data_IF_355237506766
#
_entry.id   IF_355237506766
#
_cell.length_a   1.000
_cell.length_b   1.000
_cell.length_c   1.000
_cell.angle_alpha   90.00
_cell.angle_beta   90.00
_cell.angle_gamma   90.00
#
_symmetry.space_group_name_H-M   'P 1'
#
loop_
_entity.id
_entity.type
_entity.pdbx_description
1 polymer ?
#
# COMPACT_ATOMS: atom_id res chain seq x y z
N UNK A 1 23.68 -12.17 25.78
CA UNK A 1 24.71 -10.98 25.49
C UNK A 1 26.02 -10.96 24.32
N UNK A 2 25.60 -10.92 23.11
CA UNK A 2 26.13 -11.12 21.80
C UNK A 2 24.97 -9.74 21.54
N UNK A 3 26.65 -8.78 21.49
CA UNK A 3 26.85 -7.85 21.16
C UNK A 3 26.29 -7.46 19.02
N UNK A 4 25.52 -7.43 19.07
CA UNK A 4 24.79 -6.92 17.79
C UNK A 4 24.65 -5.30 17.53
N UNK A 5 25.56 -4.77 17.69
CA UNK A 5 25.76 -3.43 16.85
C UNK A 5 25.35 -3.67 15.46
N UNK A 6 23.72 -3.51 15.67
CA UNK A 6 23.33 -2.75 14.50
C UNK A 6 23.93 -1.99 13.69
N UNK A 7 24.35 -1.84 12.92
CA UNK A 7 25.04 -0.84 11.99
C UNK A 7 23.93 -0.20 11.35
N UNK A 8 23.25 0.59 12.56
CA UNK A 8 22.21 1.60 11.87
C UNK A 8 22.72 2.59 10.57
N UNK A 9 22.69 2.41 9.85
CA UNK A 9 23.49 3.31 8.52
C UNK A 9 22.37 4.54 8.48
N UNK A 10 22.12 4.96 7.32
CA UNK A 10 21.41 6.32 7.31
C UNK A 10 20.33 6.56 8.42
N UNK A 11 20.75 7.58 9.50
CA UNK A 11 20.18 7.84 10.65
C UNK A 11 19.23 8.48 10.36
N UNK A 12 19.35 9.61 9.09
CA UNK A 12 17.95 10.46 9.15
C UNK A 12 17.64 10.33 7.02
N UNK A 13 16.53 10.45 7.36
CA UNK A 13 16.01 9.68 5.90
C UNK A 13 14.87 11.32 5.71
N UNK A 14 14.20 11.41 4.56
CA UNK A 14 13.17 12.49 4.44
C UNK A 14 12.55 12.93 3.29
N UNK A 15 11.43 13.37 2.50
CA UNK A 15 10.68 13.56 1.46
C UNK A 15 10.65 14.92 1.24
N UNK A 16 10.21 15.41 0.47
CA UNK A 16 10.03 16.63 0.21
C UNK A 16 8.15 16.93 -0.59
N UNK A 17 7.08 17.26 -0.60
CA UNK A 17 5.93 17.75 -1.67
C UNK A 17 5.62 18.70 -1.71
N UNK A 18 5.19 19.43 -2.86
CA UNK A 18 5.60 19.11 -4.20
C UNK A 18 7.49 18.90 -4.82
N UNK A 19 7.75 18.32 -5.24
CA UNK A 19 9.16 17.96 -5.86
C UNK A 19 9.16 18.95 -7.07
N UNK A 20 8.98 19.46 -7.78
CA UNK A 20 8.78 21.18 -8.32
C UNK A 20 7.82 21.93 -7.83
N UNK A 21 8.60 22.93 -7.76
CA UNK A 21 7.81 24.23 -6.79
C UNK A 21 7.99 25.50 -7.21
N UNK A 22 6.97 26.55 -7.68
CA UNK A 22 7.45 27.69 -8.21
C UNK A 22 7.99 28.51 -6.90
N UNK A 23 8.90 29.49 -7.13
CA UNK A 23 9.49 30.62 -5.90
C UNK A 23 7.77 31.19 -5.69
N UNK A 24 7.83 30.91 -4.28
CA UNK A 24 6.34 31.55 -3.85
C UNK A 24 5.60 31.18 -3.04
N UNK A 25 5.79 29.76 -3.75
CA UNK A 25 4.70 28.36 -3.66
C UNK A 25 5.15 27.63 -1.84
N UNK A 26 4.10 27.15 -1.53
CA UNK A 26 4.60 26.55 -0.34
C UNK A 26 5.02 25.48 -0.57
N UNK A 27 6.01 24.55 0.25
CA UNK A 27 6.47 23.32 0.00
C UNK A 27 6.93 22.35 1.89
N UNK A 28 6.27 21.78 1.34
CA UNK A 28 6.14 20.40 2.86
C UNK A 28 7.12 19.54 3.13
N UNK A 29 8.41 19.34 3.91
CA UNK A 29 9.20 18.43 4.37
C UNK A 29 8.75 17.44 5.55
N UNK A 30 8.95 16.08 5.27
CA UNK A 30 8.35 14.98 5.80
C UNK A 30 9.85 14.26 6.06
N UNK A 31 10.04 14.29 7.83
CA UNK A 31 11.89 13.47 7.42
C UNK A 31 11.53 12.55 9.24
N UNK A 32 12.23 11.43 9.01
CA UNK A 32 12.44 10.50 10.34
C UNK A 32 13.91 10.24 10.48
N UNK A 33 13.79 10.06 11.83
CA UNK A 33 15.56 9.57 12.32
C UNK A 33 15.24 8.54 13.19
N UNK A 34 15.83 7.51 12.64
CA UNK A 34 15.96 6.25 14.14
C UNK A 34 16.81 6.45 15.47
N UNK A 35 17.49 7.98 15.49
CA UNK A 35 18.08 8.49 16.82
C UNK A 35 17.16 9.90 17.20
N UNK A 36 16.36 9.60 17.58
CA UNK A 36 15.41 10.65 17.88
C UNK A 36 15.79 11.88 18.74
N UNK A 37 15.90 12.96 18.40
CA UNK A 37 16.36 14.81 18.62
C UNK A 37 16.07 15.75 17.93
N UNK A 38 16.83 17.09 18.35
CA UNK A 38 16.73 18.22 17.53
C UNK A 38 17.89 17.50 16.35
N UNK A 39 17.27 18.54 15.23
CA UNK A 39 18.55 18.68 14.24
C UNK A 39 18.09 20.14 13.48
N UNK A 40 19.21 20.12 12.94
CA UNK A 40 19.35 21.69 12.65
C UNK A 40 19.35 21.80 10.92
N UNK A 41 18.27 22.40 10.57
CA UNK A 41 17.43 22.65 9.09
C UNK A 41 18.15 23.92 8.53
N UNK A 42 18.62 23.54 7.14
CA UNK A 42 18.80 24.69 6.59
C UNK A 42 18.50 24.39 5.34
N UNK A 43 17.92 25.62 4.58
CA UNK A 43 17.71 24.96 2.56
C UNK A 43 19.24 25.70 1.91
N UNK A 44 19.59 24.57 1.49
CA UNK A 44 20.64 24.91 0.44
C UNK A 44 20.94 25.07 -1.29
N UNK A 45 21.44 25.79 -1.78
CA UNK A 45 21.57 25.69 -3.57
C UNK A 45 22.19 24.70 -3.73
N UNK A 46 22.12 23.81 -4.18
CA UNK A 46 23.32 22.70 -5.01
C UNK A 46 23.55 23.45 -6.23
N UNK A 47 24.76 23.07 -6.61
CA UNK A 47 25.84 24.00 -7.22
C UNK A 47 26.79 22.61 -8.22
N UNK A 48 27.01 21.86 -7.05
CA UNK A 48 27.79 20.64 -8.00
C UNK A 48 27.31 19.31 -7.02
N UNK A 49 27.06 18.31 -7.76
CA UNK A 49 26.48 17.05 -7.03
C UNK A 49 27.25 16.15 -7.08
N UNK A 50 29.33 16.61 -7.72
CA UNK A 50 30.14 15.58 -7.67
C UNK A 50 30.97 15.10 -6.93
N UNK A 51 30.86 13.75 -6.34
CA UNK A 51 31.89 13.55 -5.10
C UNK A 51 32.63 13.23 -5.56
N UNK A 52 33.32 13.41 -6.84
CA UNK A 52 34.83 12.34 -7.65
C UNK A 52 35.89 13.40 -7.00
N UNK A 53 37.48 12.65 -6.39
CA UNK A 53 38.40 13.44 -6.03
C UNK A 53 38.49 13.86 -7.84
N UNK A 54 38.42 13.69 -8.33
CA UNK A 54 39.07 13.93 -9.73
C UNK A 54 38.28 15.56 -10.41
N UNK A 55 36.84 15.27 -10.07
CA UNK A 55 35.51 15.72 -10.50
C UNK A 55 36.22 18.14 -9.28
N UNK A 56 34.96 18.32 -9.85
CA UNK A 56 34.95 19.81 -9.07
C UNK A 56 34.81 20.04 -7.61
N UNK A 57 34.42 18.93 -6.96
CA UNK A 57 33.89 18.15 -5.54
C UNK A 57 32.67 18.91 -5.64
N UNK A 58 31.35 18.29 -4.39
CA UNK A 58 30.15 18.33 -4.11
C UNK A 58 30.43 20.14 -3.50
N UNK A 59 29.51 20.80 -3.99
CA UNK A 59 29.06 22.28 -3.41
C UNK A 59 28.02 22.16 -3.36
N UNK A 60 27.38 23.22 -2.28
CA UNK A 60 26.27 23.70 -1.52
C UNK A 60 26.69 25.30 -1.54
N UNK A 61 25.23 25.93 -1.21
CA UNK A 61 25.25 27.19 -1.07
C UNK A 61 23.98 27.41 0.11
N UNK A 62 24.36 27.96 1.51
CA UNK A 62 23.18 28.43 2.56
C UNK A 62 21.95 29.16 1.38
N UNK A 63 20.89 28.95 1.78
CA UNK A 63 20.15 30.05 1.39
C UNK A 63 19.18 30.57 2.23
N UNK A 64 19.01 31.86 2.90
CA UNK A 64 18.55 32.39 3.72
C UNK A 64 16.83 31.97 3.51
N UNK A 65 16.29 31.61 4.73
CA UNK A 65 14.89 31.27 4.66
C UNK A 65 13.88 31.10 5.85
N UNK A 66 12.41 31.19 6.01
CA UNK A 66 12.08 31.59 7.03
C UNK A 66 11.99 30.24 7.51
N UNK A 67 12.67 28.90 7.18
CA UNK A 67 12.58 27.90 7.75
C UNK A 67 13.21 28.08 9.95
N UNK A 68 13.18 27.36 10.67
CA UNK A 68 13.40 27.25 11.79
C UNK A 68 14.49 26.88 12.07
N UNK A 69 15.79 27.14 12.50
CA UNK A 69 17.12 26.88 12.58
C UNK A 69 17.31 24.66 12.80
N UNK A 70 16.46 24.83 13.89
CA UNK A 70 16.37 23.37 14.07
C UNK A 70 15.08 22.71 14.39
N UNK A 71 14.72 21.50 14.11
CA UNK A 71 13.36 21.06 14.10
C UNK A 71 13.50 19.87 14.96
N UNK A 72 12.49 18.86 15.16
CA UNK A 72 12.68 17.73 16.60
C UNK A 72 12.27 16.40 15.44
N UNK A 73 13.18 15.53 15.50
CA UNK A 73 13.28 14.52 14.59
C UNK A 73 12.80 13.81 15.60
N UNK A 74 11.66 12.64 14.96
CA UNK A 74 10.87 11.19 15.54
C UNK A 74 11.48 9.89 14.58
N UNK A 75 11.57 8.68 15.41
CA UNK A 75 11.49 7.73 14.57
C UNK A 75 9.78 7.81 13.78
N UNK A 76 9.85 8.14 12.47
CA UNK A 76 8.47 7.47 11.81
C UNK A 76 8.61 6.12 10.88
N UNK A 77 8.02 5.45 11.51
CA UNK A 77 8.34 4.00 10.66
C UNK A 77 7.74 4.14 9.29
N UNK A 78 8.57 3.25 8.33
CA UNK A 78 7.63 2.99 6.81
C UNK A 78 6.66 1.61 6.95
N UNK A 79 5.59 2.01 6.04
CA UNK A 79 4.49 0.84 5.83
C UNK A 79 4.45 0.28 5.03
N UNK A 80 5.24 -0.59 4.36
CA UNK A 80 5.10 -0.62 3.07
C UNK A 80 3.48 -1.73 2.84
N UNK A 81 2.90 -2.08 1.90
CA UNK A 81 2.21 -3.05 1.22
C UNK A 81 1.21 -2.62 1.18
N UNK A 82 0.29 -3.01 -0.12
CA UNK A 82 -1.26 -2.40 -0.49
C UNK A 82 -1.65 -3.15 -0.33
N UNK A 83 -2.85 -1.91 -0.09
CA UNK A 83 -4.18 -2.60 0.18
C UNK A 83 -5.26 -2.74 -0.13
N UNK A 84 -6.23 -2.50 0.29
CA UNK A 84 -7.66 -1.47 -0.18
C UNK A 84 -8.51 -1.50 1.14
N UNK A 85 -9.40 -0.08 1.54
CA UNK A 85 -10.28 -0.42 2.75
C UNK A 85 -11.61 0.14 2.52
N UNK A 86 -12.37 -0.09 2.82
CA UNK A 86 -13.80 0.04 2.95
C UNK A 86 -14.35 0.23 4.10
N UNK A 87 -14.81 1.40 4.44
CA UNK A 87 -16.16 1.90 5.58
C UNK A 87 -16.88 1.22 6.17
N UNK A 88 -17.40 0.32 6.49
CA UNK A 88 -18.37 -0.60 7.34
C UNK A 88 -18.97 0.19 8.63
N UNK A 89 -18.70 0.94 8.61
CA UNK A 89 -19.13 1.52 10.40
C UNK A 89 -20.62 2.02 10.43
N UNK A 90 -21.55 1.48 11.30
CA UNK A 90 -22.94 1.94 11.53
C UNK A 90 -23.39 0.82 10.64
N UNK A 91 -23.07 -0.45 10.26
CA UNK A 91 -23.38 -1.56 9.60
C UNK A 91 -23.61 -2.87 11.09
N UNK A 92 -24.41 -3.74 11.27
CA UNK A 92 -24.24 -4.60 12.22
C UNK A 92 -25.33 -6.05 11.72
N UNK A 93 -24.57 -7.45 11.63
CA UNK A 93 -24.77 -8.36 11.22
C UNK A 93 -25.65 -9.23 12.28
N UNK A 94 -27.04 -8.88 12.38
CA UNK A 94 -27.83 -10.02 13.29
C UNK A 94 -28.08 -11.01 12.55
N UNK A 95 -28.27 -11.24 11.65
CA UNK A 95 -28.86 -12.75 10.85
C UNK A 95 -27.64 -13.76 10.66
N UNK A 96 -27.12 -12.89 9.27
CA UNK A 96 -26.05 -13.35 8.33
C UNK A 96 -24.79 -12.23 7.99
N UNK A 97 -23.56 -13.28 8.27
CA UNK A 97 -22.47 -12.61 7.16
C UNK A 97 -21.84 -13.42 6.34
N UNK A 98 -21.70 -12.72 5.37
CA UNK A 98 -21.12 -13.87 4.36
C UNK A 98 -20.43 -12.83 3.19
N UNK A 99 -19.05 -13.28 2.64
CA UNK A 99 -18.28 -12.80 1.62
C UNK A 99 -17.92 -14.07 0.90
N UNK A 100 -17.29 -13.39 -0.42
CA UNK A 100 -17.03 -14.18 -1.43
C UNK A 100 -16.06 -13.84 -2.29
N UNK A 101 -15.04 -14.06 -2.94
CA UNK A 101 -13.92 -13.52 -3.48
C UNK A 101 -13.13 -14.77 -4.59
N UNK A 102 -12.32 -14.18 -5.45
CA UNK A 102 -11.80 -14.49 -6.61
C UNK A 102 -10.13 -14.19 -5.66
N UNK A 103 -9.39 -15.38 -5.16
CA UNK A 103 -8.16 -15.02 -4.75
C UNK A 103 -7.22 -15.48 -5.98
N UNK A 104 -5.84 -15.42 -6.07
CA UNK A 104 -4.91 -15.85 -6.46
C UNK A 104 -3.52 -15.44 -5.90
N UNK A 105 -2.73 -16.57 -5.17
CA UNK A 105 -1.46 -16.15 -4.44
C UNK A 105 -0.68 -16.40 -5.25
N UNK A 106 0.85 -15.51 -5.13
CA UNK A 106 1.90 -15.62 -5.46
C UNK A 106 2.93 -16.34 -4.92
N UNK A 107 2.56 -16.40 -3.28
CA UNK A 107 3.55 -16.20 -2.43
C UNK A 107 3.18 -17.35 -1.66
N UNK A 108 2.26 -18.75 -1.92
CA UNK A 108 1.29 -18.96 -0.94
C UNK A 108 2.27 -19.58 0.57
N UNK A 109 3.35 -20.06 -0.03
CA UNK A 109 3.68 -20.70 1.48
C UNK A 109 4.20 -19.76 2.67
N UNK A 110 4.09 -18.37 2.17
CA UNK A 110 4.42 -17.47 3.51
C UNK A 110 2.84 -16.57 4.02
N UNK A 111 2.86 -16.64 5.18
CA UNK A 111 1.90 -16.32 6.16
C UNK A 111 1.62 -14.73 5.75
N UNK A 112 0.43 -14.39 5.24
CA UNK A 112 -0.28 -13.34 4.55
C UNK A 112 -1.88 -13.47 4.70
N UNK A 113 -1.97 -12.20 4.62
CA UNK A 113 -3.38 -11.92 5.16
C UNK A 113 -4.52 -11.38 3.99
N UNK A 114 -5.24 -12.84 3.01
CA UNK A 114 -5.93 -11.98 2.09
C UNK A 114 -7.41 -10.95 1.93
N UNK A 115 -7.89 -11.58 3.27
CA UNK A 115 -9.03 -10.47 3.92
C UNK A 115 -9.11 -10.39 5.49
N UNK A 116 -9.30 -9.05 5.62
CA UNK A 116 -9.74 -8.88 7.31
C UNK A 116 -11.22 -7.84 7.31
N UNK A 117 -12.35 -8.55 8.30
CA UNK A 117 -13.48 -7.97 8.77
C UNK A 117 -13.16 -7.28 10.13
N UNK A 118 -12.86 -5.97 10.33
CA UNK A 118 -12.88 -5.97 11.80
C UNK A 118 -13.99 -5.10 11.89
N UNK A 119 -13.99 -5.38 13.52
CA UNK A 119 -15.38 -4.60 14.15
C UNK A 119 -15.17 -2.91 14.39
N UNK A 120 -16.63 -2.63 15.39
CA UNK A 120 -16.01 -1.28 15.29
C UNK A 120 -14.93 -0.53 16.40
N UNK A 121 -14.23 -1.91 17.05
CA UNK A 121 -13.51 -1.51 17.89
C UNK A 121 -11.90 -1.70 17.56
N UNK A 122 -12.10 -2.33 16.51
CA UNK A 122 -11.00 -2.33 15.35
C UNK A 122 -10.42 -3.87 15.56
N UNK A 123 -10.89 -4.66 16.06
CA UNK A 123 -10.44 -5.94 15.98
C UNK A 123 -11.08 -6.48 15.35
N UNK A 124 -10.08 -7.75 14.40
CA UNK A 124 -10.42 -8.96 13.49
C UNK A 124 -11.45 -9.19 13.96
N UNK A 125 -13.06 -9.58 13.61
CA UNK A 125 -13.84 -10.63 13.54
C UNK A 125 -13.34 -11.60 12.79
N UNK A 126 -13.09 -11.38 11.07
CA UNK A 126 -13.51 -12.63 10.13
C UNK A 126 -12.26 -12.44 9.36
N UNK A 127 -11.18 -13.22 9.46
CA UNK A 127 -9.64 -12.87 8.61
C UNK A 127 -9.91 -14.52 7.90
N UNK A 128 -9.98 -13.71 6.39
CA UNK A 128 -9.17 -15.45 5.46
C UNK A 128 -7.48 -15.00 5.33
N UNK A 129 -6.94 -16.10 5.35
CA UNK A 129 -5.32 -15.98 5.63
C UNK A 129 -5.00 -17.21 4.76
N UNK A 130 -3.55 -16.97 4.65
CA UNK A 130 -2.58 -18.02 3.58
C UNK A 130 -1.31 -18.52 4.55
N UNK A 131 -1.16 -19.56 4.82
CA UNK A 131 -0.08 -20.25 5.60
C UNK A 131 0.82 -21.39 5.13
N UNK A 132 1.76 -21.61 4.99
CA UNK A 132 1.92 -22.77 4.49
C UNK A 132 1.52 -23.87 3.20
N UNK A 133 0.83 -22.44 2.64
CA UNK A 133 -0.09 -22.90 1.14
C UNK A 133 -1.78 -23.58 1.35
N UNK A 134 -1.52 -23.24 3.09
CA UNK A 134 -2.76 -23.63 3.63
C UNK A 134 -3.94 -22.69 3.64
N UNK A 135 -5.20 -22.53 3.40
CA UNK A 135 -6.11 -21.35 3.37
C UNK A 135 -7.02 -21.74 4.62
N UNK A 136 -7.09 -20.40 5.40
CA UNK A 136 -8.02 -20.58 6.42
C UNK A 136 -8.71 -19.04 6.64
N UNK A 137 -9.99 -19.82 7.27
CA UNK A 137 -10.41 -18.58 7.98
C UNK A 137 -10.78 -18.86 9.68
N UNK A 138 -10.53 -17.49 9.75
CA UNK A 138 -11.10 -17.50 11.39
C UNK A 138 -11.67 -16.62 11.76
N UNK A 139 -12.92 -16.92 12.78
CA UNK A 139 -14.01 -16.10 12.90
C UNK A 139 -14.01 -16.07 14.26
N UNK A 140 -14.16 -14.96 15.14
CA UNK A 140 -13.52 -14.35 16.35
C UNK A 140 -12.29 -15.75 17.02
N UNK A 141 -12.56 -16.54 17.62
CA UNK A 141 -11.84 -17.71 18.25
C UNK A 141 -11.79 -18.68 17.25
N UNK A 142 -12.69 -18.99 16.65
CA UNK A 142 -12.79 -20.42 15.77
C UNK A 142 -11.77 -20.42 14.64
N UNK A 143 -11.33 -21.36 14.71
CA UNK A 143 -10.33 -21.92 13.22
C UNK A 143 -10.77 -22.67 11.94
N UNK A 144 -10.96 -22.26 10.90
CA UNK A 144 -11.26 -23.13 9.97
C UNK A 144 -10.23 -23.22 8.81
N UNK A 145 -9.34 -24.45 8.65
CA UNK A 145 -8.77 -25.27 7.58
C UNK A 145 -10.23 -25.35 6.48
N UNK A 146 -10.04 -24.68 5.45
CA UNK A 146 -10.70 -24.50 4.49
C UNK A 146 -10.47 -25.19 3.65
N UNK A 147 -8.86 -25.76 3.10
CA UNK A 147 -8.56 -26.61 2.60
C UNK A 147 -7.21 -27.30 3.08
N UNK A 148 -7.27 -28.63 3.48
CA UNK A 148 -5.96 -28.74 3.90
C UNK A 148 -5.00 -29.81 3.88
N UNK A 149 -5.30 -28.67 2.04
CA UNK A 149 -3.99 -29.33 0.84
C UNK A 149 -3.38 -28.04 0.76
N UNK A 150 -2.17 -27.88 0.35
CA UNK A 150 -1.62 -26.23 -0.14
C UNK A 150 -2.25 -26.20 -1.69
N UNK A 151 -2.85 -24.87 -1.53
CA UNK A 151 -3.09 -24.15 -2.64
C UNK A 151 -1.83 -23.80 -3.75
N UNK A 152 -2.08 -23.60 -4.93
CA UNK A 152 -1.17 -23.66 -5.90
C UNK A 152 -0.91 -22.18 -6.15
N UNK A 153 0.91 -21.67 -6.30
CA UNK A 153 1.30 -20.14 -6.75
C UNK A 153 0.51 -20.39 -8.01
N UNK A 154 -0.03 -18.91 -8.43
CA UNK A 154 -0.69 -18.44 -9.67
C UNK A 154 -1.78 -19.08 -9.96
N UNK A 155 -2.61 -19.77 -9.27
CA UNK A 155 -4.21 -20.05 -9.29
C UNK A 155 -5.18 -19.34 -8.96
N UNK A 156 -6.13 -19.28 -9.78
CA UNK A 156 -7.37 -18.62 -9.00
C UNK A 156 -8.10 -19.36 -8.61
N UNK A 157 -8.22 -19.16 -7.36
CA UNK A 157 -9.58 -20.38 -6.48
C UNK A 157 -10.83 -19.06 -6.18
N UNK A 158 -12.14 -19.86 -5.99
CA UNK A 158 -13.11 -18.57 -5.58
C UNK A 158 -13.49 -18.79 -4.22
N UNK A 159 -13.25 -18.42 -2.76
CA UNK A 159 -13.73 -18.33 -1.26
C UNK A 159 -15.17 -18.12 -1.46
N UNK A 160 -15.73 -18.76 -0.54
CA UNK A 160 -16.70 -18.40 -0.35
C UNK A 160 -17.40 -18.85 1.61
N UNK A 161 -17.89 -17.91 2.28
CA UNK A 161 -17.99 -18.39 3.66
C UNK A 161 -19.32 -17.28 4.12
N UNK A 162 -20.02 -17.87 4.98
CA UNK A 162 -21.09 -17.91 5.25
C UNK A 162 -21.63 -18.03 7.00
N UNK A 163 -21.44 -17.26 7.35
CA UNK A 163 -21.79 -16.98 8.89
C UNK A 163 -23.52 -16.98 9.30
N UNK A 164 -24.16 -18.28 9.63
CA UNK A 164 -25.27 -17.95 10.21
C UNK A 164 -25.59 -17.76 11.77
N UNK A 165 -25.62 -16.59 11.70
CA UNK A 165 -25.13 -15.40 13.09
C UNK A 165 -26.71 -16.51 14.48
N UNK A 166 -28.05 -16.36 13.45
CA UNK A 166 -29.28 -17.19 14.33
C UNK A 166 -28.93 -19.03 14.57
N UNK A 167 -28.34 -19.40 14.23
CA UNK A 167 -27.90 -20.90 14.63
C UNK A 167 -26.01 -21.03 15.11
N UNK A 168 -25.38 -19.76 14.72
CA UNK A 168 -24.12 -20.09 15.20
C UNK A 168 -23.31 -20.92 14.77
N UNK A 169 -23.16 -20.92 13.40
CA UNK A 169 -22.87 -21.74 12.27
C UNK A 169 -22.05 -21.07 11.55
N UNK A 170 -20.60 -21.61 11.00
CA UNK A 170 -20.08 -21.28 9.32
C UNK A 170 -19.77 -21.78 8.80
N UNK A 171 -19.80 -21.53 7.51
CA UNK A 171 -20.21 -22.77 6.38
C UNK A 171 -18.74 -22.16 5.18
N UNK A 172 -17.45 -22.85 5.00
CA UNK A 172 -16.95 -22.18 4.21
C UNK A 172 -16.50 -23.13 2.98
N UNK A 173 -16.12 -22.51 1.68
CA UNK A 173 -15.81 -23.82 0.78
C UNK A 173 -14.99 -22.45 -0.02
N UNK A 174 -14.04 -23.51 -0.84
CA UNK A 174 -12.77 -23.20 -1.88
C UNK A 174 -12.99 -23.31 -2.86
N UNK A 175 -13.08 -23.21 -4.40
CA UNK A 175 -13.45 -24.03 -5.16
C UNK A 175 -12.39 -23.42 -6.75
N UNK A 176 -12.45 -24.33 -7.67
CA UNK A 176 -11.53 -23.66 -8.56
C UNK A 176 -11.75 -23.75 -9.98
N UNK A 177 -11.74 -23.30 -10.84
CA UNK A 177 -12.20 -23.81 -12.36
C UNK A 177 -11.29 -23.93 -12.98
N UNK A 178 -11.08 -25.07 -13.98
CA UNK A 178 -10.60 -26.00 -14.51
C UNK A 178 -9.19 -25.22 -15.54
N UNK A 179 -7.98 -25.43 -15.12
CA UNK A 179 -7.32 -24.45 -16.19
C UNK A 179 -6.72 -24.77 -17.40
N UNK A 180 -6.25 -24.03 -17.92
CA UNK A 180 -5.94 -24.07 -19.86
C UNK A 180 -5.04 -25.21 -20.08
N UNK A 181 -4.06 -25.48 -18.72
CA UNK A 181 -3.60 -26.52 -19.05
C UNK A 181 -3.91 -28.17 -17.96
N UNK A 182 -4.29 -29.32 -18.83
CA UNK A 182 -5.19 -29.84 -17.84
C UNK A 182 -4.15 -30.85 -17.26
N UNK A 183 -2.48 -31.25 -17.53
CA UNK A 183 -1.63 -31.43 -16.52
C UNK A 183 -1.63 -30.89 -15.27
N UNK A 184 -2.06 -29.83 -15.15
CA UNK A 184 -2.50 -28.84 -13.79
C UNK A 184 -3.16 -29.21 -12.76
N UNK A 185 -4.48 -29.67 -13.32
CA UNK A 185 -5.88 -30.03 -12.46
C UNK A 185 -5.38 -31.36 -12.30
N UNK A 186 -4.85 -32.36 -12.58
CA UNK A 186 -4.33 -33.61 -11.78
C UNK A 186 -3.67 -33.58 -10.99
N UNK A 187 -3.36 -32.60 -10.61
CA UNK A 187 -2.42 -32.70 -8.97
C UNK A 187 -2.65 -31.44 -8.27
N UNK A 188 -4.49 -30.68 -8.42
CA UNK A 188 -5.09 -29.69 -7.60
C UNK A 188 -6.34 -30.04 -7.47
N UNK A 189 -6.77 -30.44 -6.50
CA UNK A 189 -8.28 -31.15 -6.35
C UNK A 189 -9.10 -29.63 -6.58
N UNK A 190 -10.20 -29.81 -7.27
CA UNK A 190 -11.59 -28.90 -7.68
C UNK A 190 -12.03 -28.03 -6.63
N UNK A 191 -12.55 -28.83 -5.40
CA UNK A 191 -12.98 -28.00 -4.35
C UNK A 191 -12.93 -28.59 -2.67
N UNK A 192 -13.04 -27.49 -1.85
CA UNK A 192 -12.86 -27.93 -0.44
C UNK A 192 -14.27 -26.94 0.25
N UNK A 193 -14.76 -28.21 1.27
CA UNK A 193 -15.91 -27.58 1.69
C UNK A 193 -15.77 -27.57 3.58
N UNK A 194 -15.70 -26.75 4.90
CA UNK A 194 -15.94 -27.08 5.74
C UNK A 194 -16.82 -26.57 6.99
N UNK A 195 -17.40 -26.83 7.58
CA UNK A 195 -17.94 -26.26 8.48
C UNK A 195 -17.75 -25.93 10.01
N UNK A 196 -18.12 -24.95 10.85
CA UNK A 196 -18.03 -25.53 12.27
C UNK A 196 -19.13 -24.40 13.15
N UNK A 197 -18.73 -24.40 14.22
CA UNK A 197 -19.63 -24.00 15.16
C UNK A 197 -18.81 -22.32 15.67
N UNK A 198 -20.00 -21.30 16.13
CA UNK A 198 -18.93 -19.93 16.69
C UNK A 198 -19.61 -19.83 17.31
N UNK A 199 -19.04 -19.25 18.70
CA UNK A 199 -19.66 -18.45 19.29
C UNK A 199 -20.09 -16.73 19.13
N UNK A 200 -20.80 -16.65 18.68
CA UNK A 200 -20.85 -15.07 17.31
C UNK A 200 -22.93 -14.99 17.34
N UNK A 201 -23.33 -14.11 18.20
CA UNK A 201 -24.84 -13.91 17.38
C UNK A 201 -25.26 -12.73 16.98
N UNK A 202 -23.87 -11.64 17.33
CA UNK A 202 -24.08 -10.54 16.02
C UNK A 202 -22.88 -9.71 16.17
N UNK A 203 -22.67 -9.27 15.17
CA UNK A 203 -21.08 -8.00 15.16
C UNK A 203 -21.45 -7.22 14.09
N UNK A 204 -21.00 -5.87 15.23
CA UNK A 204 -20.96 -4.71 14.91
C UNK A 204 -19.68 -3.85 13.82
N UNK A 205 -19.92 -3.67 12.61
CA UNK A 205 -18.64 -3.91 11.55
C UNK A 205 -18.16 -2.29 11.77
N UNK A 206 -16.80 -2.71 11.33
CA UNK A 206 -16.01 -1.42 11.45
C UNK A 206 -15.38 -1.07 10.17
N UNK A 207 -14.60 -1.97 9.68
CA UNK A 207 -13.95 -2.00 8.28
C UNK A 207 -13.81 -3.22 7.65
N UNK A 208 -13.77 -3.52 6.47
CA UNK A 208 -13.27 -4.04 5.44
C UNK A 208 -11.80 -3.89 4.84
N UNK A 209 -10.77 -4.79 5.18
CA UNK A 209 -9.34 -4.66 4.23
C UNK A 209 -9.05 -6.03 3.40
N UNK A 210 -9.04 -5.11 2.44
CA UNK A 210 -8.58 -6.47 1.11
C UNK A 210 -7.12 -6.43 0.74
N UNK A 211 -6.26 -7.71 0.57
CA UNK A 211 -4.76 -7.29 0.25
C UNK A 211 -4.16 -7.19 2.07
N UNK A 212 -4.84 -7.67 3.11
CA UNK A 212 -4.28 -7.15 4.67
C UNK A 212 -5.33 -7.27 5.42
N UNK A 213 -4.60 -6.62 6.52
CA UNK A 213 -5.36 -6.95 7.91
C UNK A 213 -5.43 -5.89 9.03
N UNK A 214 -6.32 -5.88 9.79
CA UNK A 214 -6.49 -5.14 10.95
C UNK A 214 -5.44 -5.39 12.14
N UNK A 215 -3.95 -4.12 12.39
CA UNK A 215 -3.33 -4.38 13.60
C UNK A 215 -3.60 -3.12 14.06
N UNK A 216 -4.30 -3.48 15.35
CA UNK A 216 -4.27 -2.26 16.33
C UNK A 216 -5.21 -1.24 15.78
N UNK A 217 -6.14 -1.36 15.12
CA UNK A 217 -6.91 -0.31 14.43
C UNK A 217 -6.93 -0.10 12.99
N UNK A 218 -5.48 -0.69 12.74
CA UNK A 218 -5.11 0.13 11.82
C UNK A 218 -4.71 -1.17 10.50
N UNK A 219 -5.27 -0.90 9.50
CA UNK A 219 -4.71 -1.38 8.15
C UNK A 219 -3.63 -1.75 7.59
N UNK A 220 -2.95 -2.24 7.35
CA UNK A 220 -1.65 -3.00 7.19
C UNK A 220 -1.93 -4.03 5.98
N UNK A 221 -1.04 -3.89 5.15
CA UNK A 221 -0.61 -4.70 3.57
C UNK A 221 0.34 -5.67 3.52
N UNK A 222 -0.60 -6.91 3.54
CA UNK A 222 0.71 -8.10 4.01
C UNK A 222 0.58 -8.91 3.22
N UNK A 223 -0.63 -8.91 1.58
CA UNK A 223 -0.32 -9.97 0.68
C UNK A 223 0.46 -9.75 -0.64
N UNK A 224 0.40 -10.81 -1.12
CA UNK A 224 1.12 -11.19 -2.00
C UNK A 224 0.61 -11.86 -3.02
N UNK A 225 -0.81 -11.46 -3.75
CA UNK A 225 -1.25 -12.48 -4.82
C UNK A 225 -2.83 -11.02 -5.14
N UNK A 226 -3.47 -11.83 -5.71
CA UNK A 226 -4.67 -11.06 -6.57
C UNK A 226 -5.99 -11.13 -6.12
N UNK A 227 -6.93 -10.03 -5.88
CA UNK A 227 -7.82 -10.38 -5.95
C UNK A 227 -9.05 -9.90 -6.57
N UNK A 228 -10.02 -10.67 -6.94
CA UNK A 228 -11.18 -10.51 -7.91
C UNK A 228 -12.30 -10.40 -7.55
N UNK A 229 -13.61 -9.84 -7.82
CA UNK A 229 -15.11 -9.50 -7.62
C UNK A 229 -15.23 -10.26 -5.92
N UNK A 230 -14.81 -9.60 -5.46
CA UNK A 230 -15.27 -9.36 -4.05
C UNK A 230 -16.43 -8.48 -3.53
N UNK A 231 -17.07 -9.54 -2.49
CA UNK A 231 -18.32 -9.21 -2.24
C UNK A 231 -18.85 -9.24 -0.70
N UNK A 232 -19.79 -8.68 0.02
CA UNK A 232 -20.15 -9.17 1.17
C UNK A 232 -21.59 -9.02 1.82
N UNK A 233 -22.50 -9.84 2.26
CA UNK A 233 -23.41 -9.83 2.56
C UNK A 233 -24.02 -9.85 3.93
N UNK A 234 -24.31 -8.47 4.72
CA UNK A 234 -24.81 -8.48 5.68
C UNK A 234 -26.35 -8.50 6.17
N UNK A 235 -26.70 -9.47 6.90
CA UNK A 235 -27.84 -10.01 6.93
C UNK A 235 -28.69 -9.26 5.38
N UNK A 236 -29.74 -9.06 4.83
CA UNK A 236 -30.00 -8.54 3.47
C UNK A 236 -29.45 -7.76 2.42
N UNK A 237 -28.17 -7.15 3.26
CA UNK A 237 -27.77 -5.55 2.25
C UNK A 237 -26.64 -6.42 1.36
N UNK A 238 -26.70 -6.32 0.31
CA UNK A 238 -24.84 -6.84 -0.50
C UNK A 238 -24.24 -6.11 -0.78
N UNK A 239 -23.13 -5.83 -0.81
CA UNK A 239 -22.00 -5.06 -0.82
C UNK A 239 -21.15 -6.00 -2.42
N UNK A 240 -20.96 -5.01 -3.50
CA UNK A 240 -20.07 -5.67 -4.44
C UNK A 240 -18.85 -4.96 -5.33
N UNK A 241 -17.92 -5.11 -4.81
CA UNK A 241 -16.95 -3.88 -5.24
C UNK A 241 -16.44 -4.69 -6.70
N UNK A 242 -16.59 -3.53 -7.50
CA UNK A 242 -16.69 -3.51 -9.11
C UNK A 242 -15.03 -2.71 -9.04
N UNK A 243 -14.20 -4.02 -9.44
CA UNK A 243 -12.44 -3.41 -8.83
C UNK A 243 -12.13 -2.94 -10.32
N UNK A 244 -13.15 -3.49 -11.48
CA UNK A 244 -12.72 -2.31 -13.21
C UNK A 244 -12.91 -1.49 -12.97
N UNK A 245 -13.42 -0.62 -11.88
CA UNK A 245 -14.49 0.59 -12.18
C UNK A 245 -13.11 1.83 -11.68
N UNK A 246 -12.91 2.86 -12.00
CA UNK A 246 -12.22 3.56 -12.06
C UNK A 246 -10.77 3.17 -12.04
N UNK A 247 -9.87 2.54 -12.90
CA UNK A 247 -8.99 1.84 -13.19
C UNK A 247 -7.57 2.75 -12.98
N UNK A 248 -7.99 4.07 -13.30
CA UNK A 248 -6.74 4.91 -13.05
C UNK A 248 -6.80 5.86 -11.49
N UNK A 249 -7.54 5.59 -10.77
CA UNK A 249 -7.83 5.99 -9.53
C UNK A 249 -7.48 5.33 -8.53
N UNK A 250 -7.81 5.37 -7.35
CA UNK A 250 -7.70 4.46 -6.39
C UNK A 250 -8.71 4.32 -5.41
N UNK A 251 -10.02 4.22 -6.13
CA UNK A 251 -11.80 3.97 -5.80
C UNK A 251 -11.77 2.57 -5.81
N UNK A 252 -12.85 2.09 -5.24
CA UNK A 252 -13.08 0.48 -4.84
C UNK A 252 -14.52 0.82 -4.99
N UNK A 253 -14.92 0.50 -5.94
CA UNK A 253 -16.78 1.38 -6.56
C UNK A 253 -17.86 0.24 -5.76
N UNK A 254 -18.28 0.24 -5.11
CA UNK A 254 -19.49 -0.62 -4.48
C UNK A 254 -20.50 -0.34 -5.39
N UNK A 255 -21.27 -1.63 -6.23
CA UNK A 255 -22.32 -1.70 -7.17
C UNK A 255 -23.84 -1.72 -5.93
N UNK A 256 -23.73 -2.20 -5.04
CA UNK A 256 -24.52 -2.23 -4.08
C UNK A 256 -25.29 -1.00 -3.73
N UNK A 257 -26.77 -1.34 -3.04
CA UNK A 257 -27.02 -0.34 -2.56
C UNK A 257 -26.93 0.30 -1.21
N UNK A 258 -26.05 -0.08 -0.67
CA UNK A 258 -25.65 1.14 0.53
C UNK A 258 -23.84 1.92 -0.02
N UNK A 259 -23.96 1.87 -1.51
CA UNK A 259 -22.75 2.52 -2.20
C UNK A 259 -21.58 2.70 -1.01
N UNK A 260 -21.19 1.33 -0.38
CA UNK A 260 -20.03 1.41 0.71
C UNK A 260 -18.94 1.36 -0.52
N UNK A 261 -18.54 2.05 -1.12
CA UNK A 261 -16.84 2.56 -1.60
C UNK A 261 -16.01 2.47 -0.59
N UNK A 262 -14.89 2.08 -1.31
CA UNK A 262 -13.50 1.59 -0.92
C UNK A 262 -12.30 2.57 -1.56
N UNK A 263 -11.41 2.70 -0.50
CA UNK A 263 -9.80 3.47 -1.42
C UNK A 263 -9.01 2.23 -1.49
N UNK A 264 -7.84 2.13 -2.04
CA UNK A 264 -6.71 1.15 -2.39
C UNK A 264 -5.28 2.18 -2.15
N UNK A 265 -4.40 1.83 -1.65
CA UNK A 265 -3.39 2.52 -0.45
C UNK A 265 -1.80 1.64 -1.38
N UNK A 266 -1.13 2.32 -0.98
CA UNK A 266 0.29 2.13 -1.37
C UNK A 266 0.34 1.70 -2.69
N UNK A 267 -0.77 1.83 -3.35
CA UNK A 267 -0.95 1.79 -5.22
C UNK A 267 -1.04 0.11 -5.90
N UNK A 268 -1.72 -0.75 -5.02
CA UNK A 268 -1.74 -2.28 -5.32
C UNK A 268 -2.37 -2.07 -7.02
N UNK A 269 -1.00 -2.88 -7.94
CA UNK A 269 -1.58 -3.01 -9.49
C UNK A 269 -3.06 -2.89 -9.80
N UNK A 270 -3.46 -2.22 -11.05
CA UNK A 270 -5.06 -2.17 -11.25
C UNK A 270 -4.72 -2.61 -12.93
N UNK A 271 -5.93 -2.76 -13.53
CA UNK A 271 -6.23 -2.93 -14.76
C UNK A 271 -5.30 -4.20 -15.23
N UNK A 272 -5.84 -5.05 -14.17
CA UNK A 272 -5.01 -7.00 -14.51
C UNK A 272 -5.74 -7.79 -14.55
N UNK A 273 -5.27 -8.90 -15.38
CA UNK A 273 -6.54 -9.98 -15.61
C UNK A 273 -7.09 -10.99 -14.58
N UNK A 274 -7.95 -10.82 -14.07
CA UNK A 274 -9.18 -11.10 -13.38
C UNK A 274 -9.06 -12.79 -13.54
N UNK A 275 -10.05 -13.28 -12.81
CA UNK A 275 -10.35 -15.25 -12.69
C UNK A 275 -11.24 -15.46 -14.15
N UNK A 276 -11.90 -14.02 -14.81
CA UNK A 276 -12.76 -14.68 -15.90
C UNK A 276 -12.23 -14.13 -17.09
N UNK A 277 -11.11 -13.70 -16.92
CA UNK A 277 -10.19 -13.39 -18.74
C UNK A 277 -9.96 -14.87 -19.45
N UNK A 278 -9.98 -14.55 -20.43
CA UNK A 278 -10.49 -15.56 -21.48
C UNK A 278 -9.35 -15.46 -22.77
N UNK A 279 -8.82 -14.75 -23.00
CA UNK A 279 -7.97 -14.02 -23.82
C UNK A 279 -8.30 -13.31 -25.02
N UNK A 280 -9.83 -14.01 -25.01
CA UNK A 280 -10.34 -12.64 -26.45
C UNK A 280 -9.81 -11.38 -26.60
N UNK A 281 -9.38 -10.28 -25.64
CA UNK A 281 -9.02 -9.19 -25.39
C UNK A 281 -8.08 -9.04 -24.49
N UNK A 282 -7.14 -8.19 -24.86
CA UNK A 282 -5.86 -8.02 -24.76
C UNK A 282 -5.65 -6.40 -23.90
N UNK A 283 -6.57 -5.72 -24.43
CA UNK A 283 -6.69 -4.27 -23.93
C UNK A 283 -7.61 -4.24 -22.97
N UNK A 284 -7.40 -3.85 -21.77
CA UNK A 284 -8.55 -3.50 -20.36
C UNK A 284 -9.60 -2.69 -20.53
N UNK A 285 -9.29 -1.45 -21.48
CA UNK A 285 -10.08 -0.55 -21.67
C UNK A 285 -11.27 -0.68 -22.59
N UNK A 286 -11.17 -1.77 -23.31
CA UNK A 286 -12.19 -2.36 -24.28
C UNK A 286 -13.25 -3.72 -23.48
N UNK A 287 -12.35 -4.52 -22.88
CA UNK A 287 -13.35 -5.37 -21.79
C UNK A 287 -12.69 -5.17 -20.14
N UNK A 288 -12.85 -3.99 -20.09
CA UNK A 288 -12.76 -4.12 -18.23
C UNK A 288 -13.23 -5.26 -17.22
N UNK A 289 -14.28 -5.47 -17.42
CA UNK A 289 -14.67 -6.70 -17.01
C UNK A 289 -13.86 -7.56 -16.61
N UNK A 290 -12.97 -8.38 -17.93
CA UNK A 290 -12.23 -9.03 -17.52
C UNK A 290 -11.11 -8.51 -16.76
N UNK A 291 -10.60 -7.78 -16.83
CA UNK A 291 -9.77 -6.68 -16.37
C UNK A 291 -10.17 -6.38 -14.85
N UNK A 292 -10.80 -6.97 -13.90
CA UNK A 292 -11.49 -6.79 -13.16
C UNK A 292 -10.48 -7.35 -11.82
N UNK A 293 -9.07 -7.75 -11.79
CA UNK A 293 -8.11 -8.12 -10.84
C UNK A 293 -7.44 -6.45 -9.95
N UNK A 294 -7.16 -7.11 -8.94
CA UNK A 294 -6.21 -6.21 -8.22
C UNK A 294 -4.94 -7.25 -7.75
N UNK A 295 -3.46 -6.35 -7.84
CA UNK A 295 -2.30 -7.25 -7.64
C UNK A 295 -2.01 -6.48 -6.36
N UNK A 296 -1.74 -7.31 -5.23
CA UNK A 296 -0.89 -6.67 -4.11
C UNK A 296 0.26 -7.39 -3.56
N UNK A 297 1.21 -6.38 -3.21
CA UNK A 297 2.46 -6.68 -2.87
C UNK A 297 2.73 -6.12 -1.60
N UNK A 298 3.37 -6.85 -0.44
CA UNK A 298 3.34 -6.10 0.93
C UNK A 298 4.99 -5.55 0.79
N UNK A 299 5.73 -5.24 -0.22
CA UNK A 299 6.53 -4.07 -0.32
C UNK A 299 6.12 -2.80 -1.42
N UNK A 300 4.86 -2.71 -1.50
CA UNK A 300 4.12 -2.06 -2.94
C UNK A 300 4.68 -0.83 -1.21
N UNK A 301 5.23 0.34 -1.66
CA UNK A 301 5.52 1.76 -1.18
C UNK A 301 4.81 3.07 -2.30
N UNK A 302 3.87 3.69 -2.36
CA UNK A 302 3.59 5.03 -2.80
C UNK A 302 4.19 6.15 -1.85
N UNK A 303 3.35 6.40 -0.71
CA UNK A 303 3.51 7.38 0.49
C UNK A 303 4.10 6.83 1.74
N UNK A 304 4.96 7.38 2.39
CA UNK A 304 5.26 6.73 3.55
C UNK A 304 4.34 7.22 4.86
N UNK A 305 3.71 8.43 4.69
CA UNK A 305 2.32 9.05 5.15
C UNK A 305 3.15 9.50 6.50
N UNK A 306 4.07 9.86 6.35
CA UNK A 306 5.04 10.43 8.06
C UNK A 306 4.05 11.76 8.05
N UNK A 307 4.23 12.44 9.20
CA UNK A 307 4.00 13.71 9.83
C UNK A 307 4.69 14.55 9.39
N UNK A 308 3.91 15.93 9.44
CA UNK A 308 5.18 17.10 8.49
C UNK A 308 6.18 17.71 9.41
N UNK A 309 6.95 17.60 9.17
CA UNK A 309 8.66 18.02 9.98
C UNK A 309 8.46 19.79 10.01
N UNK A 310 8.61 20.61 8.76
CA UNK A 310 8.32 21.55 8.58
C UNK A 310 7.76 22.00 7.42
N UNK A 311 6.93 22.78 7.35
CA UNK A 311 6.60 23.77 6.09
C UNK A 311 7.44 24.88 5.20
N UNK A 312 7.85 25.42 4.58
CA UNK A 312 8.42 26.75 4.06
C UNK A 312 7.57 26.87 3.01
N UNK A 313 7.49 28.49 2.79
CA UNK A 313 7.05 29.68 1.62
C UNK A 313 8.24 30.21 0.74
N UNK A 314 8.87 29.55 -0.37
CA UNK A 314 10.00 29.79 -0.73
C UNK A 314 10.24 31.22 -1.00
N UNK A 315 10.88 31.99 -0.67
CA UNK A 315 10.86 33.43 -1.38
C UNK A 315 10.86 33.74 -2.56
N UNK A 316 10.10 34.45 -3.02
CA UNK A 316 9.74 35.18 -4.46
C UNK A 316 10.72 35.46 -5.23
N UNK A 317 11.82 35.79 -4.83
CA UNK A 317 12.96 36.23 -5.46
C UNK A 317 13.79 35.05 -5.39
N UNK A 318 13.89 34.24 -5.26
CA UNK A 318 14.74 32.50 -4.86
C UNK A 318 15.01 32.11 -6.77
N UNK A 319 16.18 32.74 -6.69
CA UNK A 319 16.73 32.22 -8.18
C UNK A 319 16.04 30.32 -8.59
N UNK A 320 15.54 29.97 -9.94
CA UNK A 320 15.38 28.69 -10.35
C UNK A 320 16.64 27.93 -10.34
N UNK A 321 16.66 26.74 -10.06
CA UNK A 321 17.88 25.65 -9.98
C UNK A 321 17.00 24.62 -8.71
N UNK A 322 18.24 23.73 -8.23
CA UNK A 322 18.24 22.52 -7.90
C UNK A 322 18.84 23.04 -5.83
N UNK A 323 17.89 22.61 -5.28
CA UNK A 323 17.89 23.07 -4.06
C UNK A 323 17.89 21.87 -3.14
N UNK A 324 17.95 22.01 -1.77
CA UNK A 324 17.70 20.72 -0.77
C UNK A 324 17.24 20.86 0.68
N UNK A 325 16.02 20.39 1.47
CA UNK A 325 16.28 20.72 2.68
C UNK A 325 17.51 19.77 3.44
N UNK A 326 18.79 20.52 4.16
CA UNK A 326 19.48 19.97 4.91
C UNK A 326 19.24 20.15 6.04
N UNK A 327 19.39 18.65 6.35
CA UNK A 327 18.96 17.69 7.92
C UNK A 327 20.30 17.50 8.14
N UNK A 328 20.50 18.13 9.83
CA UNK A 328 21.76 17.87 10.48
C UNK A 328 21.59 17.19 11.68
N UNK A 329 22.14 16.58 12.15
CA UNK A 329 22.33 16.21 13.54
C UNK A 329 23.54 14.79 14.12
N UNK A 330 24.18 15.90 14.89
CA UNK A 330 25.17 15.19 15.45
C UNK A 330 26.27 15.45 13.99
N UNK A 331 27.29 14.06 13.35
CA UNK A 331 27.96 13.75 12.67
C UNK A 331 26.93 13.26 11.58
N UNK A 332 25.61 13.09 11.68
CA UNK A 332 24.64 12.34 10.54
C UNK A 332 23.89 13.48 9.18
N UNK A 333 24.07 13.78 8.18
CA UNK A 333 23.37 14.28 7.58
C UNK A 333 22.44 14.27 6.31
N UNK A 334 21.41 14.21 6.13
CA UNK A 334 20.54 13.92 5.02
C UNK A 334 20.31 15.38 4.19
N UNK A 335 20.20 15.07 2.64
CA UNK A 335 19.63 16.22 2.09
C UNK A 335 18.88 15.74 0.70
N UNK A 336 17.50 16.44 0.82
CA UNK A 336 15.99 16.21 0.84
C UNK A 336 16.06 16.88 -0.80
N UNK A 337 16.25 16.80 -1.95
CA UNK A 337 16.43 17.84 -2.93
C UNK A 337 15.35 17.74 -3.67
N UNK A 338 14.61 18.83 -4.23
CA UNK A 338 13.55 19.32 -5.05
C UNK A 338 14.55 20.53 -6.12
N UNK A 339 13.20 21.09 -6.64
CA UNK A 339 13.51 21.70 -8.06
C UNK A 339 12.39 23.14 -7.77
N UNK A 340 13.21 24.12 -7.90
CA UNK A 340 12.66 25.38 -7.75
C UNK A 340 12.30 25.84 -9.24
N UNK A 341 11.33 26.05 -9.65
CA UNK A 341 11.05 27.01 -10.77
C UNK A 341 11.33 28.62 -10.66
N UNK A 342 11.19 29.53 -11.61
CA UNK A 342 10.61 30.93 -11.46
C UNK A 342 9.59 30.97 -11.26
N UNK A 343 9.39 32.00 -10.10
CA UNK A 343 7.86 33.01 -9.82
C UNK A 343 7.15 33.08 -11.26
N UNK A 344 5.66 32.97 -11.10
CA UNK A 344 5.06 32.97 -12.24
C UNK A 344 5.31 33.76 -13.05
N UNK A 345 5.52 35.29 -12.46
CA UNK A 345 6.12 36.95 -13.22
C UNK A 345 7.41 37.25 -13.00
N UNK A 346 7.84 35.97 -12.48
CA UNK A 346 9.64 36.28 -12.99
C UNK A 346 10.52 36.73 -14.21
N UNK A 347 10.99 37.16 -14.36
CA UNK A 347 11.84 37.78 -15.78
C UNK A 347 13.31 36.10 -15.49
N UNK A 348 12.61 35.52 -17.01
CA UNK A 348 13.49 33.95 -17.03
C UNK A 348 14.66 33.93 -17.85
N UNK A 349 15.90 32.68 -17.70
CA UNK A 349 16.50 32.90 -18.57
C UNK A 349 16.19 32.28 -19.88
N UNK A 350 17.12 32.80 -20.88
CA UNK A 350 17.07 32.24 -22.32
C UNK A 350 17.24 30.39 -22.83
N UNK A 351 17.61 30.00 -21.58
CA UNK A 351 17.78 28.63 -21.17
C UNK A 351 17.36 27.89 -20.33
N UNK A 352 16.17 27.13 -20.56
CA UNK A 352 15.59 25.80 -19.57
C UNK A 352 16.14 24.54 -19.30
N UNK A 353 16.17 23.82 -18.10
CA UNK A 353 16.87 22.53 -18.00
C UNK A 353 15.75 22.02 -17.83
N UNK A 354 15.49 20.67 -18.31
CA UNK A 354 14.35 19.97 -18.22
C UNK A 354 15.28 18.38 -17.03
N UNK A 355 14.67 18.93 -15.80
CA UNK A 355 14.96 17.75 -15.08
C UNK A 355 14.41 16.36 -14.86
N UNK A 356 15.45 15.24 -14.80
CA UNK A 356 14.59 14.19 -15.36
C UNK A 356 13.94 13.54 -14.64
N UNK A 357 12.86 14.17 -14.18
CA UNK A 357 12.03 13.54 -12.74
C UNK A 357 11.47 12.19 -13.04
N UNK A 358 11.29 11.66 -14.07
CA UNK A 358 10.68 10.53 -14.48
C UNK A 358 11.61 9.72 -14.61
N UNK A 359 12.61 9.86 -14.85
CA UNK A 359 14.17 8.86 -14.67
C UNK A 359 14.53 8.57 -13.14
N UNK A 360 14.38 9.43 -12.62
CA UNK A 360 14.50 9.64 -11.11
C UNK A 360 14.08 8.23 -10.11
N UNK A 361 12.52 8.67 -10.62
CA UNK A 361 11.54 7.89 -10.27
C UNK A 361 11.84 6.69 -10.58
N UNK A 362 12.42 6.55 -11.83
CA UNK A 362 12.27 5.13 -11.94
C UNK A 362 13.33 4.35 -11.84
N UNK A 363 14.64 5.16 -11.13
CA UNK A 363 15.63 4.68 -10.29
C UNK A 363 15.61 4.51 -8.85
N UNK A 364 14.52 5.60 -8.51
CA UNK A 364 14.36 6.06 -7.30
C UNK A 364 14.65 4.25 -5.96
N UNK A 365 15.51 4.79 -5.01
CA UNK A 365 15.72 3.21 -4.09
C UNK A 365 16.38 2.01 -4.91
N UNK A 366 16.85 2.03 -6.03
CA UNK A 366 17.07 1.13 -6.86
C UNK A 366 18.53 0.42 -6.07
N UNK A 367 18.34 -0.98 -5.95
CA UNK A 367 19.68 -1.91 -5.09
C UNK A 367 19.79 -2.75 -6.51
N UNK A 368 21.13 -1.76 -7.03
CA UNK A 368 22.51 -3.21 -7.93
C UNK A 368 23.10 -3.25 -6.74
N UNK A 369 23.28 -4.17 -6.52
CA UNK A 369 24.77 -4.52 -5.65
C UNK A 369 25.80 -4.05 -6.45
N UNK A 370 26.20 -2.81 -5.96
CA UNK A 370 27.57 -2.94 -6.35
C UNK A 370 28.55 -3.85 -5.57
N UNK A 371 28.47 -5.14 -5.40
CA UNK A 371 29.84 -5.81 -5.23
C UNK A 371 30.84 -5.18 -6.09
N UNK A 372 31.58 -4.36 -5.54
CA UNK A 372 32.87 -4.05 -6.56
C UNK A 372 34.04 -3.86 -4.84
#
# INVERSE_FOLDING_TARGET
MSDTTDDIGKLITGYCEPWSVRAGEPLVLRASSHAPGPAELALVRISCGDPTKAGPGFAEIEVASDLPSSVELVDQPLLPGSYGTVDLSGLAATASLGFSLDVLLTLPDEAQTIMTIGDADGRAVVQLSASDGVVVIRVGETELIVRPRPVASRRWYTVHCDLDLATGTVQASLTTEPSASPGRDLFESDSAETSATIDLTSVSLGQLVLGGRVDNGRAVGDFDGRIGRPSLLVDDDRMNWQLHQDMAGRSIVDAGPLERHGEFHQLPTRAITGSTWDGTEQRWTHSPDQWNAVHFHKDDLYDAGWTETATVTLPTNLPSGIYAFRLQSGDQSDRIPFFVRPAENAVTNDVALLMSSATYIAYANHRMLFEG
#
